data_IF_519608978109
#
_entry.id   IF_519608978109
#
_cell.length_a   1.000
_cell.length_b   1.000
_cell.length_c   1.000
_cell.angle_alpha   90.00
_cell.angle_beta   90.00
_cell.angle_gamma   90.00
#
_symmetry.space_group_name_H-M   'P 1'
#
loop_
_entity.id
_entity.type
_entity.pdbx_description
1 polymer ?
#
# COMPACT_ATOMS: atom_id res chain seq x y z
N UNK A 1 29.46 10.23 -10.22
CA UNK A 1 28.31 9.64 -11.02
C UNK A 1 27.67 11.64 -11.26
N UNK A 2 27.30 11.61 -12.48
CA UNK A 2 26.76 12.98 -13.18
C UNK A 2 25.91 12.39 -13.66
N UNK A 3 24.48 13.31 -13.41
CA UNK A 3 23.16 12.87 -14.05
C UNK A 3 23.04 14.32 -14.75
N UNK A 4 22.63 13.88 -15.80
CA UNK A 4 22.25 15.31 -16.70
C UNK A 4 20.59 15.14 -16.64
N UNK A 5 20.26 16.75 -16.64
CA UNK A 5 18.91 16.55 -16.03
C UNK A 5 18.10 17.55 -17.25
N UNK A 6 17.26 17.25 -17.69
CA UNK A 6 16.49 18.07 -18.94
C UNK A 6 15.84 19.35 -18.16
N UNK A 7 16.42 20.72 -19.20
CA UNK A 7 15.31 21.50 -19.18
C UNK A 7 14.26 22.23 -18.03
N UNK A 8 13.39 20.76 -18.60
CA UNK A 8 12.03 20.88 -17.98
C UNK A 8 12.33 20.86 -16.36
N UNK A 9 12.99 19.55 -16.02
CA UNK A 9 13.23 19.00 -14.88
C UNK A 9 14.27 20.15 -13.61
N UNK A 10 15.22 20.78 -14.53
CA UNK A 10 15.76 22.09 -13.98
C UNK A 10 14.86 23.03 -13.34
N UNK A 11 14.31 23.41 -14.39
CA UNK A 11 13.22 24.16 -14.41
C UNK A 11 12.22 24.14 -12.89
N UNK A 12 11.77 22.53 -12.49
CA UNK A 12 10.98 22.16 -11.86
C UNK A 12 11.33 22.52 -10.18
N UNK A 13 12.99 21.24 -10.40
CA UNK A 13 13.81 22.26 -9.35
C UNK A 13 13.70 23.02 -8.68
N UNK A 14 13.82 24.04 -9.38
CA UNK A 14 14.37 25.56 -9.29
C UNK A 14 12.84 26.40 -8.75
N UNK A 15 11.56 25.94 -9.29
CA UNK A 15 10.27 26.15 -8.54
C UNK A 15 10.16 25.84 -7.33
N UNK A 16 10.14 24.63 -6.88
CA UNK A 16 10.52 23.54 -5.63
C UNK A 16 11.27 24.78 -4.71
N UNK A 17 12.43 25.36 -4.88
CA UNK A 17 13.31 26.07 -4.05
C UNK A 17 13.03 27.28 -4.00
N UNK A 18 12.36 28.08 -5.08
CA UNK A 18 11.74 29.31 -5.01
C UNK A 18 10.58 29.49 -4.27
N UNK A 19 9.99 28.12 -4.06
CA UNK A 19 8.66 28.12 -3.00
C UNK A 19 9.28 28.40 -1.64
N UNK A 20 10.47 28.43 -1.50
CA UNK A 20 10.86 27.97 0.03
C UNK A 20 10.92 26.65 0.59
N UNK A 21 10.25 26.00 -0.42
CA UNK A 21 9.90 24.67 0.19
C UNK A 21 11.03 23.43 0.26
N UNK A 22 12.28 24.00 -0.05
CA UNK A 22 13.58 23.43 -0.69
C UNK A 22 14.66 24.24 -0.20
N UNK A 23 15.87 24.10 0.34
CA UNK A 23 16.81 24.82 0.39
C UNK A 23 18.05 24.78 -0.87
N UNK A 24 17.98 22.98 -1.59
CA UNK A 24 18.97 23.18 -2.58
C UNK A 24 18.24 22.52 -3.45
N UNK A 25 18.72 22.09 -4.46
CA UNK A 25 18.48 20.84 -5.40
C UNK A 25 18.95 19.29 -5.21
N UNK A 26 19.70 19.87 -4.22
CA UNK A 26 20.44 18.54 -3.38
C UNK A 26 19.09 17.87 -2.36
N UNK A 27 18.97 18.83 -1.99
CA UNK A 27 17.61 18.44 -1.07
C UNK A 27 16.14 18.07 -1.82
N UNK A 28 16.22 18.45 -2.90
CA UNK A 28 14.67 18.27 -3.78
C UNK A 28 15.09 16.82 -4.61
N UNK A 29 16.40 16.44 -4.97
CA UNK A 29 17.08 15.36 -5.26
C UNK A 29 16.72 14.29 -4.87
N UNK A 30 17.13 14.19 -3.01
CA UNK A 30 17.37 13.59 -1.91
C UNK A 30 15.80 13.29 -1.84
N UNK A 31 15.04 13.79 -1.51
CA UNK A 31 13.36 13.98 -1.43
C UNK A 31 12.98 13.01 -2.01
N UNK A 32 13.09 13.23 -3.57
CA UNK A 32 12.35 12.98 -4.85
C UNK A 32 12.57 11.16 -4.20
N UNK A 33 13.92 10.92 -4.13
CA UNK A 33 14.55 9.35 -4.10
C UNK A 33 13.81 8.29 -3.09
N UNK A 34 13.48 9.70 -1.66
CA UNK A 34 12.77 8.59 -0.85
C UNK A 34 11.47 8.12 -0.80
N UNK A 35 10.66 9.44 -1.68
CA UNK A 35 9.71 9.13 -2.06
C UNK A 35 9.50 8.02 -2.89
N UNK A 36 9.82 7.59 -3.98
CA UNK A 36 9.94 6.78 -5.24
C UNK A 36 10.11 5.37 -3.98
N UNK A 37 11.50 5.50 -3.35
CA UNK A 37 11.70 4.24 -2.32
C UNK A 37 10.48 3.62 -1.46
N UNK A 38 9.90 4.46 -1.11
CA UNK A 38 8.91 4.56 -0.06
C UNK A 38 7.69 3.83 -1.10
N UNK A 39 7.32 4.63 -2.12
CA UNK A 39 6.45 3.87 -3.02
C UNK A 39 6.45 2.58 -2.95
N UNK A 40 7.77 2.05 -3.91
CA UNK A 40 8.63 0.95 -4.14
C UNK A 40 8.72 -0.25 -2.99
N UNK A 41 8.39 0.34 -1.75
CA UNK A 41 8.53 -0.38 -0.56
C UNK A 41 7.19 -0.58 0.23
N UNK A 42 6.40 0.27 -0.16
CA UNK A 42 4.89 0.02 0.07
C UNK A 42 3.93 -1.24 -0.73
N UNK A 43 4.85 -1.01 -2.34
CA UNK A 43 4.14 -2.01 -3.10
C UNK A 43 4.89 -3.26 -2.99
N UNK A 44 6.18 -3.74 -2.61
CA UNK A 44 6.35 -4.57 -1.68
C UNK A 44 5.93 -5.56 -1.03
N UNK A 45 5.99 -4.89 0.35
CA UNK A 45 4.97 -5.27 1.24
C UNK A 45 3.76 -5.71 1.23
N UNK A 46 2.84 -4.74 0.65
CA UNK A 46 1.47 -5.39 0.23
C UNK A 46 1.46 -6.66 -0.74
N UNK A 47 2.25 -6.58 -2.08
CA UNK A 47 2.45 -7.90 -2.47
C UNK A 47 2.73 -9.07 -1.94
N UNK A 48 3.80 -9.02 -1.09
CA UNK A 48 4.68 -9.99 -0.21
C UNK A 48 3.39 -10.59 0.86
N UNK A 49 2.67 -9.70 1.64
CA UNK A 49 1.31 -9.94 2.48
C UNK A 49 -0.12 -10.33 1.42
N UNK A 50 -0.26 -10.21 0.97
CA UNK A 50 -1.32 -10.81 -0.48
C UNK A 50 -0.87 -11.80 -0.46
N UNK A 51 0.25 -12.49 -1.48
CA UNK A 51 1.10 -13.69 -1.65
C UNK A 51 1.31 -14.23 -0.25
N UNK A 52 1.84 -14.17 0.78
CA UNK A 52 1.56 -15.07 1.64
C UNK A 52 -0.25 -15.33 2.27
N UNK A 53 -0.88 -14.46 2.02
CA UNK A 53 -2.23 -14.53 2.74
C UNK A 53 -2.97 -15.85 1.46
N UNK A 54 -2.51 -15.78 0.18
CA UNK A 54 -2.75 -16.77 -0.86
C UNK A 54 -2.34 -18.16 -0.04
N UNK A 55 -0.98 -18.19 0.03
CA UNK A 55 -0.86 -19.61 0.43
C UNK A 55 -0.77 -20.04 1.32
N UNK A 56 -1.60 -19.65 2.04
CA UNK A 56 -2.09 -20.09 3.44
C UNK A 56 -3.50 -20.21 3.05
N UNK A 57 -4.20 -19.48 2.43
CA UNK A 57 -5.64 -20.38 2.11
C UNK A 57 -5.47 -21.29 1.14
N UNK A 58 -4.02 -21.40 0.41
CA UNK A 58 -4.40 -22.76 -0.78
C UNK A 58 -3.80 -23.90 0.32
N UNK A 59 -2.83 -23.80 1.09
CA UNK A 59 -2.76 -24.92 2.44
C UNK A 59 -4.03 -25.16 3.26
N UNK A 60 -4.64 -24.25 3.55
CA UNK A 60 -5.54 -24.90 3.95
C UNK A 60 -6.75 -25.46 2.99
N UNK A 61 -7.20 -25.18 1.79
CA UNK A 61 -7.93 -25.75 1.05
C UNK A 61 -7.10 -27.31 0.94
N UNK A 62 -5.84 -27.38 0.70
CA UNK A 62 -5.27 -28.69 0.25
C UNK A 62 -5.71 -29.65 1.92
N UNK A 63 -5.65 -29.43 2.84
CA UNK A 63 -5.79 -29.41 4.62
C UNK A 63 -7.63 -29.82 4.20
N UNK A 64 -8.46 -29.61 4.02
CA UNK A 64 -9.55 -29.96 3.92
C UNK A 64 -10.39 -28.52 4.19
N UNK A 65 -9.71 -27.70 5.05
CA UNK A 65 -10.18 -26.70 6.14
C UNK A 65 -11.08 -25.25 5.43
N UNK A 66 -11.80 -25.59 4.61
CA UNK A 66 -12.42 -24.77 3.65
C UNK A 66 -14.29 -25.11 4.45
N UNK A 67 -14.77 -24.12 4.50
CA UNK A 67 -15.80 -23.54 4.74
C UNK A 67 -16.74 -23.27 3.53
N UNK A 68 -18.04 -23.70 3.34
CA UNK A 68 -19.00 -23.44 2.24
C UNK A 68 -19.43 -22.07 2.44
N UNK A 69 -19.10 -21.16 1.69
CA UNK A 69 -19.40 -19.73 1.28
C UNK A 69 -21.03 -19.14 1.75
N UNK A 70 -21.76 -19.92 1.01
CA UNK A 70 -23.03 -19.50 1.00
C UNK A 70 -23.31 -19.17 3.23
N UNK A 71 -23.20 -20.68 3.23
CA UNK A 71 -23.29 -21.13 4.94
C UNK A 71 -23.10 -19.83 5.36
N UNK A 72 -21.29 -19.75 5.69
CA UNK A 72 -20.67 -18.52 5.98
C UNK A 72 -21.06 -17.47 6.06
N UNK A 73 -21.45 -16.71 5.07
CA UNK A 73 -21.72 -15.48 4.90
C UNK A 73 -23.51 -15.18 5.81
N UNK A 74 -24.11 -16.28 5.50
CA UNK A 74 -25.41 -16.68 6.34
C UNK A 74 -25.06 -16.77 7.90
N UNK A 75 -24.35 -16.97 8.42
CA UNK A 75 -23.80 -17.22 9.93
C UNK A 75 -23.34 -15.86 10.24
N UNK A 76 -22.88 -14.85 9.28
CA UNK A 76 -22.25 -13.68 9.59
C UNK A 76 -23.37 -12.55 9.59
N UNK A 77 -24.57 -12.54 8.64
CA UNK A 77 -25.33 -11.61 8.62
C UNK A 77 -26.27 -12.15 10.17
N UNK A 78 -26.46 -13.08 10.44
CA UNK A 78 -27.47 -13.33 11.83
C UNK A 78 -26.49 -13.27 12.79
N UNK A 79 -25.09 -13.81 13.02
CA UNK A 79 -24.26 -12.65 14.18
C UNK A 79 -24.59 -11.44 13.88
N UNK A 80 -24.30 -10.45 12.79
CA UNK A 80 -24.70 -9.06 13.12
C UNK A 80 -26.16 -8.80 13.47
N UNK A 81 -26.81 -9.37 12.85
CA UNK A 81 -28.38 -9.19 13.49
C UNK A 81 -28.75 -9.17 14.85
N UNK A 82 -28.49 -10.59 15.54
CA UNK A 82 -27.97 -10.97 17.08
C UNK A 82 -27.44 -9.51 17.53
N UNK A 83 -26.33 -8.97 17.39
CA UNK A 83 -25.55 -8.04 18.16
C UNK A 83 -26.11 -6.22 17.77
N UNK A 84 -27.30 -6.18 16.84
CA UNK A 84 -27.52 -4.75 16.88
C UNK A 84 -29.05 -4.89 17.64
N UNK A 85 -29.71 -6.64 17.81
CA UNK A 85 -30.75 -6.82 18.56
C UNK A 85 -30.57 -6.34 20.33
N UNK A 86 -29.28 -7.20 20.58
CA UNK A 86 -28.71 -6.80 22.09
C UNK A 86 -27.87 -5.42 22.49
N UNK A 87 -28.20 -4.38 21.49
CA UNK A 87 -27.35 -2.99 21.50
C UNK A 87 -28.59 -2.53 21.34
N UNK A 88 -30.45 -2.97 21.58
CA UNK A 88 -31.40 -2.09 21.51
C UNK A 88 -32.36 -2.18 23.28
#
# INVERSE_FOLDING_TARGET
>A
MFLSLTPELEKFIQSQISSGKYTSAEEVIITAIKLLEAQGNVYQGQFDELQRAIMIGVEASEWGEVVDGETLFHQLEQKLQQRREKAS
#
